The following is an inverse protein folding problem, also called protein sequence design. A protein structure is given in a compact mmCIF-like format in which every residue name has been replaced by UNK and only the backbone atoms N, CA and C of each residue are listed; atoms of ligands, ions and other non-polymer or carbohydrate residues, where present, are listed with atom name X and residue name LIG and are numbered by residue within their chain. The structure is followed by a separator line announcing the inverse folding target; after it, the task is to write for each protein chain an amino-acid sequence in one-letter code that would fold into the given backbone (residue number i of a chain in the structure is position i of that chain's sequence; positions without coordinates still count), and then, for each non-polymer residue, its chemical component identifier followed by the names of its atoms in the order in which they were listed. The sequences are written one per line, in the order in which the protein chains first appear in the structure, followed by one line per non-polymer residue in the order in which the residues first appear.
data_IF_460079225425
#
_entry.id   IF_460079225425
#
_cell.length_a   1.000
_cell.length_b   1.000
_cell.length_c   1.000
_cell.angle_alpha   90.00
_cell.angle_beta   90.00
_cell.angle_gamma   90.00
#
_symmetry.space_group_name_H-M   'P 1'
#
loop_
_entity.id
_entity.type
_entity.pdbx_description
1 polymer ?
#
# COMPACT_ATOMS: atom_id res chain seq x y z
N UNK A 1 9.44 4.67 4.01
CA UNK A 1 8.68 5.84 4.47
C UNK A 1 7.64 5.53 3.44
N UNK A 2 6.18 5.98 3.46
CA UNK A 2 5.25 5.49 2.10
C UNK A 2 4.73 7.08 1.49
N UNK A 3 5.26 6.93 0.27
CA UNK A 3 4.66 8.43 -0.25
C UNK A 3 3.77 9.15 0.06
N UNK A 4 2.34 8.49 0.07
CA UNK A 4 0.89 9.19 -0.04
C UNK A 4 1.31 9.68 1.67
N UNK A 5 2.20 9.59 2.95
CA UNK A 5 1.42 9.74 4.16
C UNK A 5 2.33 10.79 4.29
N UNK A 6 3.74 11.07 3.42
CA UNK A 6 4.69 11.93 3.02
C UNK A 6 3.45 13.03 2.76
N UNK A 7 2.79 13.02 1.56
CA UNK A 7 1.70 14.59 1.01
C UNK A 7 0.90 14.47 1.99
N UNK A 8 0.10 13.66 2.39
CA UNK A 8 -1.29 13.49 3.52
C UNK A 8 -0.32 14.88 4.51
N UNK A 9 1.07 14.56 5.34
CA UNK A 9 1.96 15.69 6.10
C UNK A 9 1.81 16.86 5.33
N UNK A 10 2.31 17.13 4.44
CA UNK A 10 2.61 17.97 3.61
C UNK A 10 1.31 18.93 3.25
N UNK A 11 0.29 18.40 3.14
CA UNK A 11 -1.08 19.27 3.01
C UNK A 11 -1.22 19.96 4.25
N UNK A 12 -1.07 19.17 5.43
CA UNK A 12 -1.05 19.38 6.95
C UNK A 12 -0.38 20.96 7.15
N UNK A 13 0.68 20.49 6.65
CA UNK A 13 1.47 21.73 7.05
C UNK A 13 1.45 23.15 6.56
N UNK A 14 0.95 22.74 5.13
CA UNK A 14 0.25 24.05 4.23
C UNK A 14 -1.25 24.62 4.83
N UNK A 15 -1.55 24.10 5.99
CA UNK A 15 -3.05 24.40 6.78
C UNK A 15 -3.91 24.12 5.54
N UNK A 16 -4.15 23.30 4.43
CA UNK A 16 -4.82 23.09 3.50
C UNK A 16 -6.11 22.21 4.58
N UNK A 17 -7.53 22.86 4.19
CA UNK A 17 -8.35 22.03 5.00
C UNK A 17 -8.79 21.10 3.91
N UNK A 18 -9.70 19.42 4.82
CA UNK A 18 -9.54 18.59 4.51
C UNK A 18 -10.20 18.34 2.77
N UNK A 19 -11.27 19.47 2.53
CA UNK A 19 -12.17 19.60 1.60
C UNK A 19 -11.08 20.43 0.42
N UNK A 20 -10.63 21.00 0.90
CA UNK A 20 -9.59 22.02 0.09
C UNK A 20 -8.65 21.21 -1.34
N UNK A 21 -9.18 22.01 -2.53
CA UNK A 21 -8.29 21.30 -3.49
C UNK A 21 -6.69 21.67 -3.37
N UNK A 22 -6.44 20.12 -3.56
CA UNK A 22 -4.63 20.27 -3.84
C UNK A 22 -4.57 20.96 -5.23
N UNK A 23 -4.13 21.61 -5.27
CA UNK A 23 -3.27 22.40 -6.49
C UNK A 23 -1.86 22.29 -6.95
N UNK A 24 -1.38 22.96 -8.05
CA UNK A 24 0.01 23.00 -8.51
C UNK A 24 0.83 22.30 -8.26
N UNK A 25 2.29 22.08 -7.50
CA UNK A 25 2.92 20.95 -7.79
C UNK A 25 2.64 19.55 -7.08
N UNK A 26 1.74 19.73 -5.63
CA UNK A 26 1.15 18.68 -4.70
C UNK A 26 0.57 18.43 -5.65
N UNK A 27 -0.06 18.61 -6.53
CA UNK A 27 -1.12 17.70 -7.20
C UNK A 27 -0.41 16.99 -8.44
N UNK A 28 0.50 17.37 -8.59
CA UNK A 28 1.09 16.67 -9.94
C UNK A 28 2.03 15.82 -9.48
N UNK A 29 2.51 16.14 -7.91
CA UNK A 29 3.49 14.56 -7.25
C UNK A 29 2.47 13.94 -6.89
N UNK A 30 1.28 14.07 -6.60
CA UNK A 30 0.33 13.06 -6.27
C UNK A 30 -0.10 12.31 -7.38
N UNK A 31 -0.42 12.65 -8.33
CA UNK A 31 -0.68 11.80 -9.79
C UNK A 31 0.26 11.29 -10.31
N UNK A 32 1.70 11.85 -10.31
CA UNK A 32 2.68 11.44 -10.98
C UNK A 32 3.03 9.86 -9.67
N UNK A 33 3.05 10.08 -8.50
CA UNK A 33 2.91 8.66 -7.58
C UNK A 33 2.17 7.61 -7.97
N UNK A 34 0.86 7.86 -8.40
CA UNK A 34 -0.47 7.46 -8.24
C UNK A 34 -0.11 6.55 -9.49
N UNK A 35 0.41 6.93 -10.69
CA UNK A 35 0.40 6.56 -11.83
C UNK A 35 1.91 5.36 -11.64
N UNK A 36 2.55 5.87 -11.02
CA UNK A 36 3.76 4.74 -11.05
C UNK A 36 3.47 3.26 -9.95
N UNK A 37 2.17 3.73 -9.08
CA UNK A 37 1.82 2.42 -8.44
C UNK A 37 1.23 1.49 -9.45
N UNK A 38 1.63 1.85 -10.77
CA UNK A 38 0.84 0.65 -11.45
C UNK A 38 1.84 0.08 -11.94
N UNK A 39 3.27 0.67 -11.81
CA UNK A 39 4.46 -0.34 -11.79
C UNK A 39 4.79 -1.87 -11.23
N UNK A 40 3.95 -0.91 -9.71
CA UNK A 40 3.70 -2.63 -8.63
C UNK A 40 3.60 -3.73 -9.08
N UNK A 41 2.60 -3.89 -10.31
CA UNK A 41 2.10 -5.47 -11.07
C UNK A 41 3.08 -6.06 -11.45
N UNK A 42 4.57 -5.05 -12.08
CA UNK A 42 5.49 -6.04 -12.61
C UNK A 42 6.78 -6.48 -11.41
N UNK A 43 6.66 -5.59 -10.14
CA UNK A 43 7.61 -6.12 -9.10
C UNK A 43 7.15 -7.77 -8.96
N UNK A 44 8.33 -8.06 -9.00
CA UNK A 44 8.45 -9.70 -8.66
C UNK A 44 9.38 -9.70 -7.34
N UNK A 45 8.67 -10.30 -6.41
CA UNK A 45 9.44 -10.48 -4.87
C UNK A 45 10.09 -12.21 -5.04
N UNK A 46 11.17 -12.68 -5.66
CA UNK A 46 11.18 -14.14 -5.11
C UNK A 46 11.00 -14.10 -3.91
N UNK A 47 10.20 -14.84 -3.46
CA UNK A 47 9.63 -15.84 -1.75
C UNK A 47 10.64 -17.07 -1.71
N UNK A 48 11.78 -17.04 -0.96
CA UNK A 48 12.26 -18.44 -0.45
C UNK A 48 11.42 -18.84 0.54
N UNK A 49 10.50 -20.11 0.65
CA UNK A 49 10.29 -20.62 1.77
C UNK A 49 10.34 -21.62 1.94
N UNK A 50 11.40 -22.05 2.59
CA UNK A 50 12.55 -23.26 3.22
C UNK A 50 11.39 -24.28 3.38
N UNK A 51 10.59 -25.02 2.81
CA UNK A 51 9.62 -26.01 2.29
C UNK A 51 10.86 -27.19 2.59
N UNK A 52 10.86 -28.14 3.64
CA UNK A 52 12.13 -29.32 3.69
C UNK A 52 10.97 -30.46 3.92
N UNK A 53 11.55 -31.62 3.67
CA UNK A 53 10.18 -32.70 3.82
C UNK A 53 10.33 -32.85 5.33
N UNK A 54 10.99 -32.22 6.17
CA UNK A 54 11.29 -32.42 7.82
C UNK A 54 9.45 -31.88 7.97
N UNK A 55 9.10 -32.76 8.29
CA UNK A 55 7.45 -32.29 8.68
C UNK A 55 7.48 -31.83 10.55
N UNK A 56 8.45 -31.48 10.63
CA UNK A 56 8.43 -30.15 12.10
C UNK A 56 8.07 -29.25 11.82
N UNK A 57 8.38 -28.25 10.68
CA UNK A 57 8.02 -26.92 10.13
C UNK A 57 6.47 -26.62 10.19
N UNK A 58 5.53 -25.46 11.11
CA UNK A 58 4.66 -25.44 10.91
C UNK A 58 4.54 -23.75 10.16
N UNK A 59 3.59 -23.70 9.17
CA UNK A 59 3.41 -22.75 8.20
C UNK A 59 2.16 -21.89 8.45
N UNK A 60 1.87 -20.80 8.63
CA UNK A 60 0.73 -20.14 8.84
C UNK A 60 0.06 -19.43 7.54
N UNK A 61 -1.11 -19.08 7.38
CA UNK A 61 -1.76 -18.50 6.19
C UNK A 61 -2.21 -17.02 7.25
N UNK A 62 -1.48 -16.51 6.73
CA UNK A 62 -2.32 -14.88 7.22
C UNK A 62 -3.09 -14.00 6.52
N UNK A 63 -4.13 -13.66 7.12
CA UNK A 63 -5.55 -13.35 5.85
C UNK A 63 -5.77 -11.90 6.63
N UNK A 64 -5.29 -10.83 6.16
CA UNK A 64 -6.20 -9.13 6.62
C UNK A 64 -7.20 -9.60 5.42
N UNK A 65 -8.47 -8.76 5.89
CA UNK A 65 -9.35 -8.51 5.38
C UNK A 65 -9.69 -7.24 5.94
N UNK A 66 -10.39 -6.14 5.02
CA UNK A 66 -11.13 -4.98 5.53
C UNK A 66 -12.77 -5.57 6.32
N UNK A 67 -12.96 -4.83 7.35
CA UNK A 67 -14.44 -5.11 7.41
C UNK A 67 -15.19 -3.94 7.03
N UNK A 68 -14.85 -3.61 6.03
CA UNK A 68 -15.87 -2.61 5.06
C UNK A 68 -17.01 -3.41 4.91
N UNK A 69 -18.25 -2.42 5.12
CA UNK A 69 -19.76 -2.81 4.66
C UNK A 69 -20.02 -2.60 2.73
N UNK A 70 -19.19 -2.09 2.56
CA UNK A 70 -19.60 -1.33 0.94
C UNK A 70 -18.56 -1.77 0.35
N UNK A 71 -16.95 -2.27 0.94
CA UNK A 71 -16.27 -2.99 -0.36
C UNK A 71 -15.64 -3.97 0.57
N UNK A 72 -14.86 -5.38 -0.09
CA UNK A 72 -14.27 -6.02 0.20
C UNK A 72 -13.05 -6.58 -0.37
N UNK A 73 -12.16 -6.44 0.67
CA UNK A 73 -10.66 -6.65 0.40
C UNK A 73 -9.62 -7.26 1.08
N UNK A 74 -9.25 -8.40 0.51
CA UNK A 74 -8.53 -9.37 1.87
C UNK A 74 -6.75 -9.23 1.10
N UNK A 75 -5.67 -9.17 1.80
CA UNK A 75 -4.29 -9.63 1.32
C UNK A 75 -4.10 -10.93 2.42
N UNK A 76 -3.66 -12.24 1.68
CA UNK A 76 -3.14 -13.69 2.05
C UNK A 76 -1.80 -13.40 1.98
N UNK A 77 -1.35 -13.50 3.15
CA UNK A 77 0.32 -13.97 2.82
C UNK A 77 0.55 -15.13 3.94
N UNK A 78 1.79 -16.32 2.81
CA UNK A 78 2.42 -17.05 3.94
C UNK A 78 3.66 -16.81 5.04
#
# INVERSE_FOLDING_TARGET
MLCPNLMLHKTSILSLEWDEEITGFLCEEFVQWSRELKALKEVRVPRWINITSDATKKFFIHTFCDASKDAFAAVTYL
#
